data_IF_935405988226
#
_entry.id   IF_935405988226
#
_cell.length_a   1.000
_cell.length_b   1.000
_cell.length_c   1.000
_cell.angle_alpha   90.00
_cell.angle_beta   90.00
_cell.angle_gamma   90.00
#
_symmetry.space_group_name_H-M   'P 1'
#
loop_
_entity.id
_entity.type
_entity.pdbx_description
1 polymer ?
#
# COMPACT_ATOMS: atom_id res chain seq x y z
N UNK A 1 -4.84 -11.69 17.19
CA UNK A 1 -4.08 -11.05 15.85
C UNK A 1 -4.99 -10.30 15.34
N UNK A 2 -4.37 -8.97 15.03
CA UNK A 2 -4.92 -7.58 14.59
C UNK A 2 -4.35 -7.15 13.27
N UNK A 3 -5.15 -7.69 12.12
CA UNK A 3 -4.72 -7.40 10.60
C UNK A 3 -5.48 -6.47 10.44
N UNK A 4 -4.95 -5.24 9.91
CA UNK A 4 -5.86 -3.91 8.74
C UNK A 4 -5.48 -4.15 7.29
N UNK A 5 -6.52 -4.59 6.46
CA UNK A 5 -6.56 -4.45 5.07
C UNK A 5 -6.81 -3.28 4.84
N UNK A 6 -6.03 -1.91 4.15
CA UNK A 6 -6.53 -0.83 3.69
C UNK A 6 -6.36 -1.29 2.23
N UNK A 7 -7.62 -0.20 1.58
CA UNK A 7 -7.31 -0.34 -0.02
C UNK A 7 -7.33 1.44 -0.53
N UNK A 8 -6.33 0.92 -1.36
CA UNK A 8 -5.96 2.75 -2.00
C UNK A 8 -7.04 3.59 -2.44
N UNK A 9 -7.96 2.86 -3.45
CA UNK A 9 -9.19 3.27 -3.47
C UNK A 9 -10.32 4.08 -2.80
N UNK A 10 -10.09 3.24 -1.53
CA UNK A 10 -11.02 4.28 -0.59
C UNK A 10 -10.41 5.52 0.33
N UNK A 11 -9.04 5.53 0.22
CA UNK A 11 -8.85 7.05 0.38
C UNK A 11 -9.44 7.86 -0.04
N UNK A 12 -9.55 9.35 0.54
CA UNK A 12 -10.38 10.31 0.60
C UNK A 12 -9.55 11.69 0.96
N UNK A 13 -8.85 11.65 1.71
CA UNK A 13 -8.41 12.28 2.69
C UNK A 13 -6.55 12.52 2.83
N UNK A 14 -6.23 13.08 2.50
CA UNK A 14 -6.51 14.79 2.01
C UNK A 14 -7.10 14.98 0.53
N UNK A 15 -7.14 13.96 -0.48
CA UNK A 15 -7.68 13.65 -1.13
C UNK A 15 -7.55 12.08 -2.05
N UNK A 16 -8.05 11.36 -2.74
CA UNK A 16 -8.01 10.34 -3.68
C UNK A 16 -6.82 10.29 -4.62
N UNK A 17 -6.63 8.98 -4.30
CA UNK A 17 -5.36 8.30 -5.42
C UNK A 17 -5.74 8.65 -6.60
N UNK A 18 -5.10 9.08 -7.78
CA UNK A 18 -5.47 9.01 -9.15
C UNK A 18 -5.74 7.87 -9.43
N UNK A 19 -6.72 7.26 -10.06
CA UNK A 19 -6.87 6.27 -11.13
C UNK A 19 -5.60 6.19 -12.35
N UNK A 20 -5.55 4.96 -12.78
CA UNK A 20 -4.86 5.29 -14.01
C UNK A 20 -3.43 5.70 -13.91
N UNK A 21 -2.89 6.39 -12.26
CA UNK A 21 -1.68 7.21 -12.68
C UNK A 21 -0.53 6.40 -11.67
N UNK A 22 0.74 6.02 -12.10
CA UNK A 22 1.52 5.28 -11.52
C UNK A 22 2.01 6.19 -9.81
N UNK A 23 1.62 5.51 -9.03
CA UNK A 23 2.78 5.98 -7.86
C UNK A 23 3.42 5.31 -7.04
N UNK A 24 4.18 5.74 -5.76
CA UNK A 24 4.64 5.41 -5.10
C UNK A 24 4.12 5.36 -3.33
N UNK A 25 4.04 4.67 -2.66
CA UNK A 25 3.25 5.18 -0.83
C UNK A 25 4.55 4.76 0.17
N UNK A 26 4.72 5.66 0.90
CA UNK A 26 5.56 5.55 2.27
C UNK A 26 4.63 5.23 3.62
N UNK A 27 4.52 4.19 4.13
CA UNK A 27 3.71 4.29 5.52
C UNK A 27 4.44 4.54 6.92
N UNK A 28 4.14 4.82 7.38
CA UNK A 28 4.86 5.53 8.92
C UNK A 28 4.03 5.07 9.68
N UNK A 29 4.48 4.21 10.98
CA UNK A 29 4.01 4.24 12.41
C UNK A 29 4.54 4.71 13.17
N UNK A 30 4.69 4.50 14.51
CA UNK A 30 4.87 5.58 15.62
C UNK A 30 5.33 3.83 16.45
N UNK A 31 5.19 2.72 16.11
CA UNK A 31 5.60 1.09 16.70
C UNK A 31 5.96 0.42 15.31
N UNK A 32 6.72 -0.37 15.59
CA UNK A 32 6.71 -1.62 14.49
C UNK A 32 5.71 -2.14 13.95
N UNK A 33 5.41 -2.15 13.08
CA UNK A 33 4.55 -2.99 11.73
C UNK A 33 5.36 -3.61 11.12
N UNK A 34 4.68 -4.69 10.38
CA UNK A 34 5.06 -5.78 9.34
C UNK A 34 3.75 -4.94 8.27
N UNK A 35 4.62 -5.02 7.07
CA UNK A 35 3.91 -4.51 5.65
C UNK A 35 3.68 -5.30 4.17
N UNK A 36 2.24 -5.73 3.96
CA UNK A 36 2.83 -6.36 2.47
C UNK A 36 1.79 -5.65 1.83
N UNK A 37 2.27 -5.57 0.40
CA UNK A 37 1.34 -4.70 -0.85
C UNK A 37 1.12 -5.68 -1.48
N UNK A 38 -0.20 -5.71 -1.60
CA UNK A 38 -0.77 -6.28 -3.04
C UNK A 38 -1.32 -5.68 -3.61
N UNK A 39 -1.59 -6.25 -5.18
CA UNK A 39 -2.08 -5.49 -6.21
C UNK A 39 -3.12 -6.39 -6.82
N UNK A 40 -4.16 -6.65 -6.92
CA UNK A 40 -5.54 -7.09 -7.78
C UNK A 40 -5.85 -6.16 -9.04
N UNK A 41 -5.50 -6.86 -10.30
CA UNK A 41 -5.81 -6.62 -10.92
C UNK A 41 -7.25 -7.59 -11.58
N UNK A 42 -8.50 -6.81 -10.94
CA UNK A 42 -9.63 -7.37 -11.47
C UNK A 42 -10.28 -7.51 -12.63
N UNK A 43 -9.74 -7.43 -13.75
CA UNK A 43 -9.93 -7.67 -15.07
C UNK A 43 -9.78 -9.30 -15.47
N UNK A 44 -8.75 -9.75 -14.71
CA UNK A 44 -7.76 -10.88 -14.88
C UNK A 44 -8.06 -12.26 -14.06
N UNK A 45 -8.92 -12.67 -13.57
CA UNK A 45 -8.90 -13.74 -12.32
C UNK A 45 -8.50 -14.16 -11.85
N UNK A 46 -7.60 -15.19 -13.11
CA UNK A 46 -6.46 -16.01 -12.76
C UNK A 46 -5.33 -15.76 -12.68
N UNK A 47 -4.94 -14.53 -13.04
CA UNK A 47 -3.34 -13.78 -12.65
C UNK A 47 -3.26 -13.06 -12.31
N UNK A 48 -4.16 -12.29 -11.60
CA UNK A 48 -4.77 -11.09 -11.18
C UNK A 48 -4.13 -10.36 -9.90
N UNK A 49 -3.22 -11.39 -9.23
CA UNK A 49 -2.49 -11.01 -7.92
C UNK A 49 -0.87 -11.27 -7.86
N UNK A 50 -0.24 -9.63 -7.67
CA UNK A 50 1.17 -9.58 -7.39
C UNK A 50 0.73 -9.20 -5.86
N UNK A 51 2.19 -9.85 -5.00
CA UNK A 51 2.21 -9.18 -3.63
C UNK A 51 3.87 -9.00 -3.75
N UNK A 52 3.77 -8.27 -2.54
CA UNK A 52 5.73 -7.88 -2.38
C UNK A 52 5.40 -7.50 -0.72
N UNK A 53 6.34 -7.72 -0.52
CA UNK A 53 6.61 -7.22 1.26
C UNK A 53 7.31 -5.46 1.05
N UNK A 54 6.56 -4.67 2.28
CA UNK A 54 7.49 -3.44 2.05
C UNK A 54 8.89 -3.28 2.71
N UNK A 55 9.40 -2.14 1.60
CA UNK A 55 11.00 -2.20 1.96
C UNK A 55 11.07 -1.26 3.01
N UNK A 56 11.51 -1.88 3.93
CA UNK A 56 12.16 -1.06 5.31
C UNK A 56 12.32 -0.08 5.37
N UNK A 57 11.96 1.16 5.78
CA UNK A 57 12.74 2.78 5.27
C UNK A 57 13.81 2.79 6.82
N UNK A 58 14.57 3.53 7.21
CA UNK A 58 15.09 3.98 8.06
C UNK A 58 13.99 4.76 9.12
N UNK A 59 14.19 4.71 10.32
CA UNK A 59 13.41 5.75 10.85
C UNK A 59 14.14 6.70 11.06
N UNK A 60 13.25 8.10 10.31
CA UNK A 60 13.75 9.36 10.37
C UNK A 60 13.69 9.86 8.36
N UNK A 61 13.57 10.88 8.03
CA UNK A 61 13.68 11.41 6.92
C UNK A 61 14.21 11.31 5.79
N UNK A 62 13.11 10.81 4.78
CA UNK A 62 14.20 10.61 3.70
C UNK A 62 14.71 11.92 3.28
N UNK A 63 15.94 11.81 2.76
CA UNK A 63 16.62 12.81 2.31
C UNK A 63 15.83 13.98 1.12
#
# INVERSE_FOLDING_TARGET
MRTLHVRFNEFTDPEPVPHNTDYASVIESDIPIVVQHTRLDSRQSALALMTTMAYPAPTGSLP
#
